data_IF_776981359906
#
_entry.id   IF_776981359906
#
_cell.length_a   1.000
_cell.length_b   1.000
_cell.length_c   1.000
_cell.angle_alpha   90.00
_cell.angle_beta   90.00
_cell.angle_gamma   90.00
#
_symmetry.space_group_name_H-M   'P 1'
#
loop_
_entity.id
_entity.type
_entity.pdbx_description
1 polymer ?
#
# COMPACT_ATOMS: atom_id res chain seq x y z
N UNK A 1 -24.19 14.29 -57.26
CA UNK A 1 -24.67 13.68 -56.41
C UNK A 1 -25.00 14.11 -55.31
N UNK A 2 -26.31 14.17 -54.63
CA UNK A 2 -27.10 15.07 -53.21
C UNK A 2 -27.16 14.29 -52.18
N UNK A 3 -25.97 14.75 -51.27
CA UNK A 3 -25.92 14.50 -49.66
C UNK A 3 -26.72 14.95 -48.80
N UNK A 4 -27.82 14.47 -48.01
CA UNK A 4 -27.91 14.53 -46.96
C UNK A 4 -27.46 14.27 -44.88
N UNK A 5 -27.35 14.83 -44.32
CA UNK A 5 -26.83 14.82 -42.83
C UNK A 5 -27.51 13.70 -42.06
N UNK A 6 -26.94 13.08 -42.05
CA UNK A 6 -27.34 11.80 -40.74
C UNK A 6 -26.88 11.87 -38.88
N UNK A 7 -27.56 12.22 -38.16
CA UNK A 7 -27.09 12.62 -37.03
C UNK A 7 -27.30 11.56 -35.72
N UNK A 8 -26.16 11.02 -35.28
CA UNK A 8 -26.20 10.11 -34.20
C UNK A 8 -25.67 10.05 -33.12
N UNK A 9 -25.66 9.67 -31.86
CA UNK A 9 -25.03 9.61 -30.91
C UNK A 9 -23.65 8.42 -30.40
N UNK A 10 -22.23 8.66 -30.34
CA UNK A 10 -21.77 7.91 -29.64
C UNK A 10 -21.63 8.10 -27.90
N UNK A 11 -22.63 7.16 -26.81
CA UNK A 11 -22.90 6.72 -25.52
C UNK A 11 -21.86 5.99 -25.15
N UNK A 12 -20.69 6.72 -24.36
CA UNK A 12 -19.83 5.75 -23.13
C UNK A 12 -20.57 5.59 -21.87
N UNK A 13 -20.93 4.57 -21.86
CA UNK A 13 -21.20 3.93 -20.11
C UNK A 13 -20.58 3.06 -19.52
N UNK A 14 -21.10 2.79 -18.10
CA UNK A 14 -20.83 1.53 -17.42
C UNK A 14 -22.09 1.11 -17.28
N UNK A 15 -21.79 -0.85 -17.99
CA UNK A 15 -22.99 -1.30 -18.15
C UNK A 15 -23.72 -1.16 -17.27
N UNK A 16 -25.10 -1.36 -17.48
CA UNK A 16 -25.84 -1.09 -16.31
C UNK A 16 -25.99 0.46 -15.45
N UNK A 17 -25.54 1.07 -15.36
CA UNK A 17 -24.70 2.53 -14.80
C UNK A 17 -25.08 3.67 -15.34
N UNK A 18 -23.96 4.88 -14.98
CA UNK A 18 -24.07 6.23 -15.56
C UNK A 18 -23.33 6.21 -16.40
N UNK A 19 -23.81 7.16 -17.40
CA UNK A 19 -23.22 7.53 -18.61
C UNK A 19 -22.10 8.50 -18.19
N UNK A 20 -20.55 7.74 -18.96
CA UNK A 20 -19.42 8.50 -18.77
C UNK A 20 -19.29 10.20 -19.70
N UNK A 21 -19.80 9.70 -21.20
CA UNK A 21 -19.55 10.80 -21.95
C UNK A 21 -20.52 10.38 -23.15
N UNK A 22 -21.36 11.30 -23.41
CA UNK A 22 -21.55 11.38 -24.87
C UNK A 22 -21.29 12.18 -26.05
N UNK A 23 -21.07 11.36 -26.97
CA UNK A 23 -20.45 12.14 -28.63
C UNK A 23 -21.55 12.68 -29.49
N UNK A 24 -21.81 13.55 -30.17
CA UNK A 24 -22.74 13.99 -31.52
C UNK A 24 -22.24 14.10 -32.40
N UNK A 25 -22.29 13.12 -33.71
CA UNK A 25 -21.14 12.80 -34.40
C UNK A 25 -22.78 12.75 -36.05
N UNK A 26 -22.04 13.31 -36.73
CA UNK A 26 -22.62 13.40 -38.12
C UNK A 26 -21.78 12.76 -39.35
N UNK A 27 -22.75 12.02 -40.45
CA UNK A 27 -22.20 11.27 -41.40
C UNK A 27 -22.95 12.29 -42.56
N UNK A 28 -22.18 12.52 -43.81
CA UNK A 28 -22.98 12.30 -45.07
C UNK A 28 -23.66 11.44 -45.73
N UNK A 29 -24.47 11.14 -45.51
CA UNK A 29 -25.22 9.82 -46.53
C UNK A 29 -25.77 10.44 -48.18
N UNK A 30 -26.46 9.36 -48.77
CA UNK A 30 -26.30 9.85 -50.23
C UNK A 30 -28.19 10.24 -50.02
N UNK A 31 -29.00 11.04 -50.37
CA UNK A 31 -30.41 11.18 -49.82
C UNK A 31 -31.13 10.19 -50.14
N UNK A 32 -30.87 9.09 -50.37
CA UNK A 32 -31.47 7.66 -50.85
C UNK A 32 -31.75 7.19 -49.76
N UNK A 33 -30.38 7.26 -49.53
CA UNK A 33 -29.67 6.30 -48.42
C UNK A 33 -31.16 6.72 -46.61
N UNK A 34 -30.91 5.62 -45.73
CA UNK A 34 -31.54 5.80 -44.79
C UNK A 34 -30.99 5.72 -43.30
N UNK A 35 -29.52 4.55 -43.78
CA UNK A 35 -28.49 4.20 -42.60
C UNK A 35 -27.28 4.87 -43.10
N UNK A 36 -26.16 4.88 -42.02
CA UNK A 36 -24.75 5.07 -41.95
C UNK A 36 -24.19 4.22 -41.20
N UNK A 37 -23.06 3.55 -41.97
CA UNK A 37 -22.63 2.36 -41.32
C UNK A 37 -21.33 2.72 -40.24
N UNK A 38 -21.56 2.49 -39.10
CA UNK A 38 -20.11 2.81 -38.20
C UNK A 38 -19.30 1.91 -38.10
N UNK A 39 -18.20 2.27 -38.71
CA UNK A 39 -17.46 1.50 -38.59
C UNK A 39 -15.93 1.33 -37.37
N UNK A 40 -15.76 2.23 -37.05
CA UNK A 40 -15.33 2.66 -36.04
C UNK A 40 -16.15 3.89 -35.16
N UNK A 41 -15.63 3.78 -33.63
CA UNK A 41 -15.68 4.69 -32.80
C UNK A 41 -14.28 5.39 -32.39
N UNK A 42 -14.37 6.48 -31.68
CA UNK A 42 -13.13 6.87 -30.94
C UNK A 42 -12.91 6.53 -29.34
N UNK A 43 -11.91 5.69 -29.39
CA UNK A 43 -11.60 5.00 -28.11
C UNK A 43 -10.99 5.97 -26.83
N UNK A 44 -11.58 5.54 -25.76
CA UNK A 44 -12.19 6.43 -24.78
C UNK A 44 -10.79 5.97 -23.14
N UNK A 45 -10.54 6.82 -22.73
CA UNK A 45 -10.20 6.09 -21.35
C UNK A 45 -10.62 7.15 -20.22
N UNK A 46 -11.21 6.27 -19.16
CA UNK A 46 -11.97 6.20 -18.32
C UNK A 46 -11.56 5.98 -16.55
N UNK A 47 -10.86 7.09 -15.58
CA UNK A 47 -10.31 6.63 -14.65
C UNK A 47 -11.03 5.41 -13.77
N UNK A 48 -10.68 4.36 -13.54
CA UNK A 48 -11.23 3.56 -12.65
C UNK A 48 -12.35 2.67 -13.59
N UNK A 49 -12.59 2.57 -14.68
CA UNK A 49 -13.08 1.32 -15.66
C UNK A 49 -12.07 1.06 -16.67
N UNK A 50 -12.47 0.04 -17.17
CA UNK A 50 -12.27 -0.74 -18.73
C UNK A 50 -13.23 -0.80 -19.56
N UNK A 51 -12.74 -0.57 -20.79
CA UNK A 51 -13.67 -0.93 -21.78
C UNK A 51 -14.13 -2.72 -21.94
N UNK A 52 -15.53 -2.73 -21.94
CA UNK A 52 -16.07 -4.06 -22.38
C UNK A 52 -15.25 -4.31 -23.79
N UNK A 53 -14.59 -5.84 -23.94
CA UNK A 53 -13.98 -6.59 -24.60
C UNK A 53 -14.72 -6.86 -26.29
N UNK A 54 -16.41 -6.70 -26.02
CA UNK A 54 -17.04 -7.11 -27.04
C UNK A 54 -17.81 -6.05 -27.10
N UNK A 55 -17.55 -4.46 -27.25
CA UNK A 55 -18.42 -2.94 -27.24
C UNK A 55 -17.61 -2.07 -27.21
N UNK A 56 -17.80 -1.60 -28.62
CA UNK A 56 -19.14 -1.73 -29.69
C UNK A 56 -19.17 -2.93 -30.00
N UNK A 57 -20.00 -3.26 -30.64
CA UNK A 57 -20.19 -4.64 -32.04
C UNK A 57 -20.37 -3.68 -33.06
N UNK A 58 -19.20 -3.52 -33.66
CA UNK A 58 -18.98 -3.16 -35.06
C UNK A 58 -18.42 -4.27 -35.85
N UNK A 59 -18.89 -3.68 -37.31
CA UNK A 59 -19.55 -2.30 -37.73
C UNK A 59 -20.94 -2.41 -37.55
N UNK A 60 -21.72 -1.53 -37.25
CA UNK A 60 -23.18 -1.25 -36.83
C UNK A 60 -23.61 -0.37 -37.93
N UNK A 61 -24.92 -0.24 -38.38
CA UNK A 61 -25.17 0.60 -39.49
C UNK A 61 -26.45 1.07 -38.11
N UNK A 62 -26.45 2.99 -38.06
CA UNK A 62 -27.27 3.66 -37.54
C UNK A 62 -28.12 4.37 -38.60
N UNK A 63 -29.55 4.48 -37.96
CA UNK A 63 -30.59 5.46 -38.73
C UNK A 63 -30.30 6.95 -38.32
N UNK A 64 -30.87 7.99 -38.66
CA UNK A 64 -30.71 9.05 -37.69
C UNK A 64 -31.60 9.47 -36.30
N UNK A 65 -30.94 9.67 -35.30
CA UNK A 65 -31.47 9.62 -33.89
C UNK A 65 -30.82 8.51 -33.21
N UNK A 66 -30.20 7.76 -33.63
CA UNK A 66 -30.23 6.75 -33.08
C UNK A 66 -28.41 6.56 -32.45
N UNK A 67 -28.44 5.66 -31.60
CA UNK A 67 -26.90 5.47 -30.65
C UNK A 67 -26.38 4.41 -30.79
N UNK A 68 -24.96 4.71 -31.20
CA UNK A 68 -23.87 3.53 -30.86
C UNK A 68 -23.39 3.74 -29.40
N UNK A 69 -23.64 2.55 -28.15
CA UNK A 69 -23.35 2.31 -26.95
C UNK A 69 -21.78 1.90 -26.66
N UNK A 70 -21.13 1.89 -26.13
CA UNK A 70 -19.80 1.57 -25.79
C UNK A 70 -19.93 1.59 -24.34
N UNK A 71 -19.90 0.34 -23.92
CA UNK A 71 -19.97 -0.22 -22.38
C UNK A 71 -18.12 -0.34 -22.03
N UNK A 72 -18.33 0.08 -20.35
CA UNK A 72 -17.54 -0.07 -19.47
C UNK A 72 -17.71 -0.58 -18.40
N UNK A 73 -16.71 -1.36 -18.14
CA UNK A 73 -16.95 -2.72 -16.35
C UNK A 73 -15.95 -1.42 -15.96
N UNK A 74 -16.41 -1.12 -14.41
CA UNK A 74 -15.44 -1.08 -13.44
C UNK A 74 -14.48 -1.62 -12.53
N UNK A 75 -13.23 -1.26 -12.62
CA UNK A 75 -11.96 -2.32 -12.52
C UNK A 75 -12.10 -2.64 -10.96
N UNK A 76 -11.40 -3.81 -10.43
CA UNK A 76 -11.69 -4.50 -9.55
C UNK A 76 -10.10 -4.82 -9.03
N UNK A 77 -9.71 -3.91 -7.88
CA UNK A 77 -8.54 -3.77 -7.52
C UNK A 77 -8.38 -4.62 -5.81
N UNK A 78 -7.75 -5.16 -6.00
CA UNK A 78 -6.96 -6.08 -4.58
C UNK A 78 -6.07 -5.42 -3.35
N UNK A 79 -6.38 -5.38 -2.05
CA UNK A 79 -5.68 -4.68 -1.07
C UNK A 79 -5.13 -5.78 -0.50
N UNK A 80 -4.04 -5.70 -0.13
CA UNK A 80 -3.78 -6.94 0.70
C UNK A 80 -3.50 -6.55 2.16
N UNK A 81 -3.10 -7.44 3.17
CA UNK A 81 -2.78 -7.10 4.37
C UNK A 81 -2.37 -7.94 4.68
N UNK A 82 -0.90 -7.86 5.54
CA UNK A 82 0.07 -8.64 5.59
C UNK A 82 0.33 -8.29 7.37
N UNK A 83 1.00 -9.30 8.13
CA UNK A 83 1.38 -8.49 9.17
C UNK A 83 3.09 -9.33 9.37
N UNK A 84 3.74 -8.56 9.99
CA UNK A 84 5.47 -8.86 10.19
C UNK A 84 5.87 -9.94 11.20
N UNK A 85 6.13 -10.85 11.89
CA UNK A 85 6.94 -12.17 12.63
C UNK A 85 6.20 -12.08 13.57
N UNK A 86 5.37 -11.09 14.56
CA UNK A 86 4.77 -11.66 15.91
C UNK A 86 3.28 -10.89 15.98
N UNK A 87 2.88 -11.43 14.64
CA UNK A 87 1.45 -11.03 15.01
C UNK A 87 0.59 -11.31 13.90
N UNK A 88 -0.35 -11.46 13.20
CA UNK A 88 -1.46 -11.62 12.27
C UNK A 88 -2.44 -10.37 12.27
N UNK A 89 -3.00 -10.80 11.01
CA UNK A 89 -4.33 -10.15 10.57
C UNK A 89 -5.63 -11.00 10.51
N UNK A 90 -6.93 -10.30 10.70
CA UNK A 90 -7.74 -10.64 10.38
C UNK A 90 -8.17 -11.17 9.37
N UNK A 91 -7.97 -9.96 8.58
CA UNK A 91 -8.72 -9.84 6.52
C UNK A 91 -7.24 -9.98 6.48
N UNK A 92 -6.81 -10.68 5.15
CA UNK A 92 -5.35 -10.69 4.70
C UNK A 92 -5.75 -10.38 3.24
N UNK A 93 -6.37 -9.97 2.62
CA UNK A 93 -6.97 -9.34 1.11
C UNK A 93 -8.61 -9.13 1.23
N UNK A 94 -8.89 -8.15 0.13
CA UNK A 94 -9.61 -7.80 -0.24
C UNK A 94 -9.94 -7.25 -1.61
N UNK A 95 -10.95 -8.11 -2.28
CA UNK A 95 -11.32 -7.82 -3.65
C UNK A 95 -12.55 -6.70 -4.18
N UNK A 96 -12.17 -5.36 -3.96
CA UNK A 96 -13.32 -4.51 -4.40
C UNK A 96 -13.22 -3.18 -6.03
N UNK A 97 -14.65 -2.81 -6.37
CA UNK A 97 -14.70 -1.93 -6.93
C UNK A 97 -13.80 -0.80 -7.12
N UNK A 98 -13.04 -0.04 -8.27
CA UNK A 98 -12.26 0.80 -7.66
C UNK A 98 -13.51 2.21 -7.52
N UNK A 99 -14.05 2.49 -8.29
CA UNK A 99 -15.08 3.73 -7.74
C UNK A 99 -15.77 3.75 -6.97
N UNK A 100 -16.93 2.34 -6.99
CA UNK A 100 -18.13 2.31 -6.33
C UNK A 100 -17.77 0.93 -5.39
N UNK A 101 -16.78 0.40 -4.89
CA UNK A 101 -16.42 -0.84 -3.93
C UNK A 101 -16.36 0.26 -2.42
N UNK A 102 -16.13 -0.64 -1.32
CA UNK A 102 -15.99 0.03 -0.17
C UNK A 102 -15.18 -0.69 0.86
N UNK A 103 -13.79 -0.72 1.04
CA UNK A 103 -13.01 -1.08 1.67
C UNK A 103 -13.66 -1.76 2.82
N UNK A 104 -13.04 -2.87 3.50
CA UNK A 104 -13.80 -2.99 5.22
C UNK A 104 -12.39 -3.10 5.67
N UNK A 105 -11.06 -3.60 5.52
CA UNK A 105 -9.63 -2.93 5.86
C UNK A 105 -9.77 -4.58 7.08
N UNK A 106 -8.73 -4.31 7.72
CA UNK A 106 -8.14 -5.33 8.84
C UNK A 106 -7.88 -5.24 9.53
N UNK A 107 -8.23 -5.61 10.76
CA UNK A 107 -7.32 -5.83 12.00
C UNK A 107 -6.08 -6.35 12.49
N UNK A 108 -4.90 -5.61 13.19
CA UNK A 108 -3.95 -6.22 13.26
C UNK A 108 -4.01 -7.17 14.87
N UNK A 109 -3.60 -7.97 15.01
CA UNK A 109 -4.04 -9.16 16.20
C UNK A 109 -2.24 -9.48 16.77
N UNK A 110 -1.57 -8.78 17.31
CA UNK A 110 -0.43 -8.99 18.42
C UNK A 110 -0.20 -10.59 19.00
N UNK A 111 0.81 -11.04 18.48
CA UNK A 111 1.26 -12.21 19.11
C UNK A 111 1.37 -12.09 21.09
N UNK A 112 1.38 -13.03 21.50
CA UNK A 112 1.90 -12.90 23.35
C UNK A 112 2.80 -12.28 23.15
N UNK A 113 2.83 -11.55 24.20
CA UNK A 113 4.01 -10.91 24.70
C UNK A 113 4.72 -9.52 23.49
N UNK A 114 3.94 -9.27 22.58
CA UNK A 114 4.03 -8.23 22.02
C UNK A 114 2.80 -7.51 21.71
N UNK A 115 2.91 -5.60 21.01
CA UNK A 115 1.91 -5.31 21.24
C UNK A 115 1.95 -4.74 19.57
N UNK A 116 1.02 -4.25 19.01
CA UNK A 116 0.66 -3.85 17.69
C UNK A 116 1.04 -1.49 18.11
N UNK A 117 1.86 -1.64 16.63
CA UNK A 117 3.06 -0.64 16.25
C UNK A 117 1.79 0.67 15.61
N UNK A 118 2.09 -0.27 14.21
CA UNK A 118 1.27 0.74 13.20
C UNK A 118 1.30 -0.03 11.95
N UNK A 119 0.63 0.31 11.11
CA UNK A 119 0.63 0.21 9.83
C UNK A 119 1.11 0.75 8.58
N UNK A 120 2.35 0.36 7.91
CA UNK A 120 2.94 1.13 6.75
C UNK A 120 2.09 0.37 5.55
N UNK A 121 2.27 1.42 4.26
CA UNK A 121 2.16 1.07 3.10
C UNK A 121 3.75 0.80 2.55
N UNK A 122 3.71 0.67 1.10
CA UNK A 122 4.45 -0.77 0.28
C UNK A 122 5.99 0.34 0.36
N UNK A 123 5.71 1.76 0.55
CA UNK A 123 7.03 2.32 0.65
C UNK A 123 7.54 2.78 2.53
N UNK A 124 6.83 1.93 3.03
CA UNK A 124 7.27 2.20 4.71
C UNK A 124 6.69 3.09 5.29
N UNK A 125 5.90 4.43 4.49
CA UNK A 125 5.15 4.84 5.20
C UNK A 125 4.15 4.65 6.26
N UNK A 126 3.81 5.36 7.73
CA UNK A 126 3.15 5.19 8.53
C UNK A 126 1.93 5.53 7.88
N UNK A 127 0.78 4.82 7.86
CA UNK A 127 -0.94 4.98 7.64
C UNK A 127 -1.38 5.16 8.66
N UNK A 128 -1.45 4.35 9.86
CA UNK A 128 -2.41 4.52 10.90
C UNK A 128 -1.48 4.02 12.03
N UNK A 129 -1.66 3.92 13.34
CA UNK A 129 -1.51 3.89 14.48
C UNK A 129 -2.49 2.94 14.91
N UNK A 130 -4.13 3.07 14.57
CA UNK A 130 -5.23 1.96 14.86
C UNK A 130 -4.93 0.63 14.57
N UNK A 131 -5.53 -0.38 15.68
CA UNK A 131 -5.10 -1.71 15.19
C UNK A 131 -6.05 -1.63 14.12
N UNK A 132 -7.12 -1.48 13.78
CA UNK A 132 -8.06 -1.49 12.44
C UNK A 132 -7.52 -0.56 11.70
N UNK A 133 -7.57 -0.83 10.58
CA UNK A 133 -7.03 -0.06 9.37
C UNK A 133 -8.25 -0.17 8.00
N UNK A 134 -8.43 0.78 7.85
CA UNK A 134 -9.60 0.88 6.78
C UNK A 134 -9.02 1.83 5.45
N UNK A 135 -8.39 1.29 4.28
CA UNK A 135 -8.06 2.33 3.34
C UNK A 135 -9.16 3.37 2.62
N UNK A 136 -7.98 4.49 2.58
CA UNK A 136 -9.41 5.24 1.89
C UNK A 136 -9.13 5.27 0.58
N UNK A 137 -10.11 6.34 -0.72
CA UNK A 137 -9.62 6.32 -1.74
C UNK A 137 -8.96 7.80 -1.86
N UNK A 138 -7.99 7.37 -2.70
CA UNK A 138 -6.93 8.58 -3.36
C UNK A 138 -8.00 9.14 -4.78
N UNK A 139 -7.94 10.41 -4.71
CA UNK A 139 -8.52 10.98 -5.84
C UNK A 139 -9.87 10.08 -6.19
N UNK A 140 -11.14 9.68 -5.28
CA UNK A 140 -12.16 9.14 -5.54
C UNK A 140 -11.91 7.68 -5.88
N UNK A 141 -10.58 6.67 -5.91
CA UNK A 141 -10.68 5.99 -6.55
C UNK A 141 -9.37 4.91 -5.53
N UNK A 142 -10.33 3.58 -5.16
CA UNK A 142 -9.31 2.59 -4.53
C UNK A 142 -8.39 2.04 -5.44
N UNK A 143 -6.69 2.05 -5.23
CA UNK A 143 -5.97 1.02 -5.81
C UNK A 143 -5.76 0.13 -5.34
N UNK A 144 -5.21 -0.96 -6.30
CA UNK A 144 -4.35 -2.54 -5.71
C UNK A 144 -2.80 -1.92 -4.10
N UNK A 145 -2.85 -1.92 -3.67
CA UNK A 145 -2.12 -1.99 -2.30
C UNK A 145 -1.85 -3.04 -1.62
N UNK A 146 -0.30 -2.75 -0.62
CA UNK A 146 -0.54 -3.95 0.00
C UNK A 146 0.02 -2.92 1.66
N UNK A 147 -0.66 -3.20 2.81
CA UNK A 147 -0.37 -2.70 3.83
C UNK A 147 0.58 -3.34 4.93
N UNK A 148 1.25 -3.42 5.44
CA UNK A 148 1.88 -4.38 6.66
C UNK A 148 1.75 -3.66 8.16
N UNK A 149 0.88 -4.60 8.97
CA UNK A 149 1.42 -4.39 10.49
C UNK A 149 2.35 -4.72 10.75
N UNK A 150 2.99 -3.61 12.51
CA UNK A 150 3.97 -4.20 12.77
C UNK A 150 3.93 -3.94 14.27
N UNK A 151 4.78 -4.64 15.06
CA UNK A 151 4.49 -5.35 16.39
C UNK A 151 5.84 -4.98 17.20
N UNK A 152 5.87 -5.13 18.34
CA UNK A 152 7.15 -4.53 19.12
C UNK A 152 6.92 -5.36 20.44
N UNK A 153 7.90 -6.09 20.98
CA UNK A 153 8.05 -7.11 22.20
C UNK A 153 7.58 -6.14 23.20
N UNK A 154 6.93 -6.49 24.46
CA UNK A 154 6.25 -5.85 25.44
C UNK A 154 7.82 -5.86 26.47
N UNK A 155 7.81 -4.71 27.28
CA UNK A 155 9.01 -4.13 27.54
C UNK A 155 8.59 -4.66 29.31
N UNK A 156 9.05 -6.57 29.55
CA UNK A 156 8.55 -6.65 30.98
C UNK A 156 9.62 -5.70 32.03
N UNK A 157 9.27 -4.78 32.12
CA UNK A 157 9.76 -4.05 33.71
C UNK A 157 10.19 -5.34 34.87
N UNK A 158 10.96 -5.38 35.59
CA UNK A 158 10.97 -6.30 36.46
C UNK A 158 10.50 -5.67 37.37
N UNK A 159 9.88 -6.40 38.44
CA UNK A 159 9.32 -6.44 40.06
C UNK A 159 10.66 -5.30 40.13
N UNK A 160 10.16 -3.96 41.18
CA UNK A 160 10.63 -3.35 41.77
C UNK A 160 11.42 -4.58 43.01
N UNK A 161 12.89 -4.11 43.44
CA UNK A 161 13.03 -5.17 44.38
C UNK A 161 12.73 -5.08 45.75
N UNK A 162 11.47 -5.82 46.06
CA UNK A 162 10.99 -5.86 47.55
C UNK A 162 11.69 -5.35 48.79
N UNK A 163 11.56 -4.22 49.29
CA UNK A 163 12.33 -3.70 50.55
C UNK A 163 13.29 -4.59 51.74
N UNK A 164 13.71 -4.88 51.46
CA UNK A 164 14.34 -5.41 52.10
C UNK A 164 14.01 -5.44 54.24
N UNK A 165 13.37 -6.06 54.99
CA UNK A 165 12.94 -6.06 56.10
C UNK A 165 13.79 -5.00 56.66
N UNK A 166 13.45 -3.94 57.60
CA UNK A 166 14.32 -3.38 58.38
C UNK A 166 15.24 -4.27 59.55
N UNK A 167 16.39 -4.44 59.42
CA UNK A 167 17.04 -4.98 60.47
C UNK A 167 16.94 -3.99 61.78
N UNK A 168 16.29 -5.02 62.83
CA UNK A 168 15.98 -4.88 64.25
C UNK A 168 17.34 -3.88 64.74
N UNK A 169 16.82 -2.74 64.86
CA UNK A 169 18.47 -1.75 65.47
C UNK A 169 17.98 -2.50 66.89
N UNK A 170 19.32 -3.25 67.03
CA UNK A 170 19.50 -3.60 68.31
C UNK A 170 20.32 -2.80 69.15
N UNK A 171 19.88 -2.21 70.46
CA UNK A 171 20.58 -1.40 71.37
C UNK A 171 22.15 -1.30 71.60
N UNK A 172 22.52 -0.70 71.47
CA UNK A 172 23.66 -0.82 71.47
C UNK A 172 24.18 -0.74 73.00
N UNK A 173 24.60 -1.58 73.92
CA UNK A 173 25.54 -1.78 74.93
C UNK A 173 26.49 -1.09 75.11
N UNK A 174 26.62 0.19 75.86
CA UNK A 174 27.94 0.91 76.38
C UNK A 174 28.97 0.08 77.35
N UNK A 175 30.02 -0.20 76.03
CA UNK A 175 31.22 -0.98 76.99
C UNK A 175 32.79 0.41 76.80
N UNK A 176 32.97 0.51 78.51
CA UNK A 176 33.91 0.88 78.46
C UNK A 176 35.46 0.48 78.31
N UNK A 177 35.94 1.50 77.35
CA UNK A 177 37.15 0.97 77.09
C UNK A 177 38.70 0.79 78.12
N UNK A 178 39.18 -0.21 78.21
CA UNK A 178 40.43 0.21 78.47
C UNK A 178 41.79 0.00 77.55
N UNK A 179 42.83 0.96 77.41
CA UNK A 179 43.96 1.18 77.39
C UNK A 179 45.09 0.50 76.93
N UNK A 180 45.35 0.72 75.41
CA UNK A 180 47.22 -0.08 75.36
C UNK A 180 46.92 -1.16 74.74
N UNK A 181 47.62 -1.55 73.55
CA UNK A 181 48.85 -2.29 73.38
C UNK A 181 49.13 -2.25 71.77
N UNK A 182 50.38 -1.47 71.05
CA UNK A 182 51.35 -2.08 70.17
C UNK A 182 51.13 -2.32 68.82
N UNK A 183 51.76 -1.95 68.08
CA UNK A 183 52.11 -2.11 66.53
C UNK A 183 52.30 -3.71 66.01
N UNK A 184 51.79 -4.55 65.48
CA UNK A 184 52.28 -5.08 63.96
C UNK A 184 51.85 -4.76 62.26
N UNK A 185 53.03 -4.10 61.75
CA UNK A 185 53.12 -4.04 60.38
C UNK A 185 52.67 -5.30 59.51
N UNK A 186 51.75 -5.22 58.94
CA UNK A 186 51.91 -6.34 58.20
C UNK A 186 50.74 -6.38 56.70
N UNK A 187 51.47 -5.83 55.90
CA UNK A 187 51.44 -6.33 54.41
C UNK A 187 50.08 -5.81 53.65
N UNK A 188 49.94 -5.19 52.87
CA UNK A 188 49.06 -4.77 52.05
C UNK A 188 48.24 -5.66 50.50
N UNK A 189 47.64 -6.17 50.53
CA UNK A 189 46.93 -6.60 49.54
C UNK A 189 46.43 -5.89 48.59
N UNK A 190 46.76 -5.46 47.49
CA UNK A 190 46.82 -4.72 45.90
C UNK A 190 44.86 -5.62 45.80
N UNK A 191 44.07 -4.57 45.17
CA UNK A 191 42.93 -5.59 43.90
C UNK A 191 43.63 -6.10 42.93
N UNK A 192 43.02 -7.08 43.26
CA UNK A 192 43.46 -7.68 41.80
C UNK A 192 42.32 -7.18 40.40
N UNK A 193 42.27 -6.60 39.38
CA UNK A 193 41.48 -6.57 38.82
C UNK A 193 41.59 -7.07 37.76
N UNK A 194 40.17 -7.77 37.31
CA UNK A 194 39.54 -8.97 36.02
C UNK A 194 40.12 -8.73 34.74
N UNK A 195 41.04 -9.19 34.32
CA UNK A 195 41.84 -8.77 32.99
C UNK A 195 40.57 -9.06 31.94
N UNK A 196 40.72 -8.02 31.42
CA UNK A 196 39.61 -8.20 29.60
C UNK A 196 40.62 -9.26 28.58
N UNK A 197 40.12 -10.35 28.83
CA UNK A 197 40.17 -11.19 27.40
C UNK A 197 40.28 -10.11 26.35
N UNK A 198 41.14 -10.26 25.55
CA UNK A 198 41.39 -9.71 24.11
C UNK A 198 40.31 -10.93 23.17
N UNK A 199 39.04 -11.35 23.01
CA UNK A 199 38.81 -12.12 21.87
C UNK A 199 39.14 -12.15 20.46
N UNK A 200 39.99 -12.89 19.82
CA UNK A 200 40.82 -12.87 18.44
C UNK A 200 39.61 -12.18 17.66
N UNK A 201 40.38 -11.97 16.67
CA UNK A 201 40.13 -11.49 15.18
C UNK A 201 39.31 -12.18 14.56
N UNK A 202 38.23 -12.61 14.22
CA UNK A 202 37.57 -13.67 13.08
C UNK A 202 37.84 -13.12 11.79
N UNK A 203 38.49 -13.67 10.97
CA UNK A 203 38.50 -13.72 9.35
C UNK A 203 37.74 -13.66 8.57
N UNK A 204 37.52 -12.26 8.30
CA UNK A 204 37.06 -12.68 7.29
C UNK A 204 36.22 -13.86 6.11
N UNK A 205 35.52 -14.63 5.35
CA UNK A 205 34.79 -15.25 4.83
C UNK A 205 35.95 -14.70 3.16
N UNK A 206 36.39 -15.37 3.02
CA UNK A 206 36.74 -15.71 0.98
C UNK A 206 35.75 -15.66 0.19
N UNK A 207 35.44 -14.62 -0.76
CA UNK A 207 35.03 -14.69 -1.75
C UNK A 207 35.09 -15.49 -2.70
N UNK A 208 34.87 -16.60 -2.91
CA UNK A 208 34.92 -17.78 -3.85
C UNK A 208 34.31 -17.17 -5.23
N UNK A 209 35.14 -16.83 -6.11
CA UNK A 209 34.50 -17.15 -7.31
C UNK A 209 34.51 -18.64 -8.02
N UNK A 210 33.45 -18.74 -8.14
CA UNK A 210 32.77 -20.12 -9.15
C UNK A 210 32.64 -19.91 -10.38
N UNK A 211 33.70 -20.70 -11.14
CA UNK A 211 33.73 -20.89 -12.75
C UNK A 211 32.37 -21.04 -13.12
N UNK A 212 32.30 -20.48 -14.55
CA UNK A 212 31.22 -21.16 -15.73
C UNK A 212 31.42 -22.84 -15.78
N UNK A 213 29.85 -22.89 -15.72
CA UNK A 213 29.65 -24.45 -16.48
C UNK A 213 28.68 -23.27 -17.92
N UNK A 214 29.03 -24.26 -18.63
CA UNK A 214 28.65 -24.50 -19.87
C UNK A 214 27.53 -25.38 -20.21
N UNK A 215 26.81 -25.01 -20.71
CA UNK A 215 25.79 -25.74 -20.89
C UNK A 215 25.21 -27.05 -22.04
N UNK A 216 24.51 -27.72 -22.19
CA UNK A 216 23.64 -27.50 -23.53
C UNK A 216 22.00 -27.40 -23.90
N UNK A 217 22.10 -26.99 -24.65
CA UNK A 217 20.72 -26.39 -25.42
C UNK A 217 19.49 -26.92 -25.62
N UNK A 218 18.28 -26.78 -25.35
CA UNK A 218 17.33 -26.44 -26.51
C UNK A 218 16.04 -26.14 -25.83
N UNK A 219 15.75 -25.33 -26.77
CA UNK A 219 14.30 -25.03 -27.60
C UNK A 219 13.21 -24.94 -26.58
N UNK A 220 13.03 -22.96 -26.06
CA UNK A 220 11.68 -22.46 -26.44
C UNK A 220 11.86 -21.02 -26.10
N UNK A 221 11.48 -20.11 -27.17
CA UNK A 221 11.09 -18.80 -26.60
C UNK A 221 10.07 -18.34 -26.06
N UNK A 222 9.78 -17.84 -24.87
CA UNK A 222 8.90 -16.84 -25.31
C UNK A 222 9.45 -15.25 -24.35
N UNK A 223 9.30 -14.26 -24.71
CA UNK A 223 9.69 -13.10 -23.99
C UNK A 223 8.71 -13.23 -22.53
N UNK A 224 8.75 -13.18 -21.75
CA UNK A 224 8.29 -12.53 -20.50
C UNK A 224 8.67 -10.88 -20.35
N UNK A 225 8.04 -10.18 -21.00
CA UNK A 225 8.05 -8.46 -21.04
C UNK A 225 8.26 -8.26 -19.76
N UNK A 226 8.76 -7.88 -18.81
CA UNK A 226 9.07 -6.92 -17.68
C UNK A 226 8.50 -5.82 -17.87
N UNK A 227 7.20 -5.07 -17.66
CA UNK A 227 6.78 -3.86 -17.54
C UNK A 227 7.36 -2.79 -16.57
N UNK A 228 8.50 -2.86 -16.03
CA UNK A 228 8.90 -1.47 -15.08
C UNK A 228 7.94 -0.08 -15.28
N UNK A 229 7.07 0.17 -14.86
CA UNK A 229 6.24 1.50 -15.38
C UNK A 229 6.98 2.53 -14.07
N UNK A 230 8.20 2.96 -14.60
CA UNK A 230 8.33 4.37 -13.98
C UNK A 230 6.94 5.81 -13.98
N UNK A 231 6.65 5.49 -13.17
CA UNK A 231 5.80 6.86 -12.75
C UNK A 231 6.55 8.03 -12.54
N UNK A 232 6.89 8.96 -13.23
CA UNK A 232 7.43 10.40 -13.16
C UNK A 232 6.53 11.10 -12.66
N UNK A 233 5.90 11.87 -11.58
CA UNK A 233 5.22 12.16 -11.24
C UNK A 233 5.70 13.92 -11.43
N UNK A 234 4.48 14.36 -12.46
CA UNK A 234 4.46 15.61 -13.30
C UNK A 234 3.59 16.27 -12.51
N UNK A 235 3.73 17.34 -11.42
CA UNK A 235 2.76 18.23 -10.57
C UNK A 235 2.63 19.27 -11.74
N UNK A 236 1.05 19.06 -12.06
CA UNK A 236 0.68 19.54 -13.56
C UNK A 236 -0.74 20.99 -12.33
N UNK A 237 -0.46 21.95 -11.84
CA UNK A 237 -1.23 22.67 -11.30
C UNK A 237 -2.45 23.43 -12.35
N UNK A 238 -3.31 22.90 -12.47
CA UNK A 238 -4.58 23.48 -13.20
C UNK A 238 -5.36 24.32 -12.38
N UNK A 239 -5.15 25.87 -12.51
CA UNK A 239 -6.02 26.88 -11.71
C UNK A 239 -7.38 26.34 -12.12
N UNK A 240 -8.26 26.28 -11.32
CA UNK A 240 -9.72 26.23 -11.14
C UNK A 240 -10.65 27.75 -11.52
N UNK A 241 -11.02 28.37 -11.99
CA UNK A 241 -11.43 29.31 -12.59
C UNK A 241 -13.10 29.28 -11.95
N UNK A 242 -13.25 29.56 -10.92
CA UNK A 242 -14.74 29.30 -10.44
C UNK A 242 -15.47 30.51 -11.41
N UNK A 243 -16.38 29.85 -12.36
CA UNK A 243 -17.09 31.17 -13.02
C UNK A 243 -18.66 31.34 -12.24
N UNK A 244 -19.02 32.89 -10.96
CA UNK A 244 -19.38 33.30 -10.60
C UNK A 244 -21.12 33.57 -11.44
N UNK A 245 -21.63 32.49 -10.97
CA UNK A 245 -23.29 32.78 -11.95
C UNK A 245 -23.82 34.01 -10.62
N UNK A 246 -24.01 34.99 -11.86
CA UNK A 246 -24.88 36.26 -10.95
C UNK A 246 -26.35 35.63 -11.32
N UNK A 247 -27.03 35.97 -10.04
CA UNK A 247 -28.80 35.41 -10.32
C UNK A 247 -28.67 36.96 -10.11
N UNK A 248 -29.60 37.29 -11.23
CA UNK A 248 -30.56 38.48 -11.40
C UNK A 248 -31.98 38.54 -10.95
N UNK A 249 -32.23 39.06 -10.16
CA UNK A 249 -34.02 39.19 -10.02
C UNK A 249 -34.53 40.01 -10.67
N UNK A 250 -35.32 39.73 -11.71
CA UNK A 250 -36.47 40.74 -11.66
C UNK A 250 -37.81 39.97 -12.52
#
# INVERSE_FOLDING_TARGET
TATKKLNYQVVYQVEGGEVLETLDKSADIWVLDNSYKVESVESKTFNGYKQKADSPNLPQDVKNGEIVYVYYLENEVTIKYIADANGNVNNDSETILAVNGTATGSTAIAATGYHFVNWTNEEGTVVSTDETYVPERVNELYAAATYTAHFEEDVVTPPAPTPTPDEPTGTTPTVTAPTEATAVLGEAFAPVQPEVGVLGEAAAPEVGVLGEAKGPGTGDTAPIAAWSLIIVGAILTLGISAKKRKKEEQ
#
